data_IF_686448130541
#
_entry.id   IF_686448130541
#
_cell.length_a   1.000
_cell.length_b   1.000
_cell.length_c   1.000
_cell.angle_alpha   90.00
_cell.angle_beta   90.00
_cell.angle_gamma   90.00
#
_symmetry.space_group_name_H-M   'P 1'
#
loop_
_entity.id
_entity.type
_entity.pdbx_description
1 polymer ?
#
# COMPACT_ATOMS: atom_id res chain seq x y z
N UNK A 1 -2.60 -54.98 8.80
CA UNK A 1 -2.34 -53.60 7.42
C UNK A 1 -2.91 -52.21 7.70
N UNK A 2 -1.96 -51.67 7.55
CA UNK A 2 -1.80 -50.46 7.93
C UNK A 2 -2.07 -49.17 6.65
N UNK A 3 -3.52 -47.94 6.59
CA UNK A 3 -3.62 -47.72 5.68
C UNK A 3 -2.85 -46.07 5.60
N UNK A 4 -2.37 -46.16 4.53
CA UNK A 4 -1.73 -44.50 4.05
C UNK A 4 -2.61 -44.01 3.36
N UNK A 5 -3.18 -42.94 3.94
CA UNK A 5 -3.87 -41.94 2.94
C UNK A 5 -2.66 -41.13 2.54
N UNK A 6 -2.34 -40.88 0.93
CA UNK A 6 -1.68 -40.06 -0.17
C UNK A 6 -1.93 -38.49 0.41
N UNK A 7 -1.42 -37.62 0.94
CA UNK A 7 -1.20 -36.15 1.01
C UNK A 7 -1.27 -36.01 0.25
N UNK A 8 -1.91 -34.93 -0.25
CA UNK A 8 -1.83 -34.16 -1.63
C UNK A 8 -0.98 -33.40 -1.88
N UNK A 9 0.63 -33.40 -1.95
CA UNK A 9 1.45 -32.20 -1.44
C UNK A 9 0.93 -31.47 -2.88
N UNK A 10 0.78 -30.02 -1.41
CA UNK A 10 0.76 -29.00 -1.85
C UNK A 10 2.30 -28.56 -2.79
N UNK A 11 2.04 -28.92 -4.20
CA UNK A 11 2.45 -27.69 -4.88
C UNK A 11 3.11 -26.60 -4.26
N UNK A 12 4.43 -26.47 -4.01
CA UNK A 12 4.99 -25.04 -4.22
C UNK A 12 5.13 -25.05 -5.42
N UNK A 13 4.28 -23.44 -6.03
CA UNK A 13 4.69 -23.19 -7.63
C UNK A 13 6.08 -22.34 -7.27
N UNK A 14 6.83 -22.51 -7.73
CA UNK A 14 8.27 -21.83 -8.10
C UNK A 14 7.50 -20.76 -8.74
N UNK A 15 7.06 -19.69 -7.74
CA UNK A 15 6.38 -18.18 -8.36
C UNK A 15 7.47 -17.45 -9.07
N UNK A 16 6.81 -17.92 -10.65
CA UNK A 16 8.23 -16.90 -11.67
C UNK A 16 7.88 -15.70 -11.04
N UNK A 17 8.42 -14.82 -10.60
CA UNK A 17 8.08 -12.85 -10.66
C UNK A 17 7.79 -12.54 -11.77
N UNK A 18 6.91 -11.93 -11.99
CA UNK A 18 6.51 -11.08 -13.08
C UNK A 18 7.27 -9.98 -13.12
N UNK A 19 8.05 -9.72 -13.70
CA UNK A 19 8.78 -8.66 -14.14
C UNK A 19 8.70 -7.79 -15.25
N UNK A 20 8.26 -6.28 -15.07
CA UNK A 20 8.08 -5.70 -15.91
C UNK A 20 9.16 -4.65 -15.82
N UNK A 21 10.34 -5.02 -17.13
CA UNK A 21 11.51 -4.16 -17.12
C UNK A 21 11.38 -2.94 -17.55
N UNK A 22 12.52 -1.88 -17.15
CA UNK A 22 12.67 -0.60 -17.83
C UNK A 22 12.37 -0.74 -19.50
N UNK A 23 11.46 0.47 -19.89
CA UNK A 23 11.63 0.67 -21.34
C UNK A 23 10.01 0.10 -21.49
N UNK A 24 9.23 -0.42 -20.47
CA UNK A 24 8.10 -1.20 -20.52
C UNK A 24 6.78 -0.31 -20.80
N UNK A 25 5.78 0.20 -20.96
CA UNK A 25 4.29 0.97 -20.93
C UNK A 25 3.63 0.37 -20.77
N UNK A 26 3.02 0.06 -19.94
CA UNK A 26 1.99 -0.30 -19.49
C UNK A 26 0.52 0.36 -19.48
N UNK A 27 -0.60 0.23 -20.04
CA UNK A 27 -1.87 1.09 -20.18
C UNK A 27 -3.05 0.23 -19.50
N UNK A 28 -3.53 -0.12 -18.58
CA UNK A 28 -5.05 -0.56 -18.02
C UNK A 28 -4.63 -1.08 -16.82
N UNK A 29 -5.80 -1.84 -16.54
CA UNK A 29 -5.56 -2.43 -15.26
C UNK A 29 -4.74 -4.29 -15.19
N UNK A 30 -3.84 -3.82 -14.36
CA UNK A 30 -2.68 -5.30 -13.59
C UNK A 30 -3.23 -6.25 -12.32
N UNK A 31 -3.44 -7.73 -12.73
CA UNK A 31 -3.88 -8.35 -11.97
C UNK A 31 -3.45 -9.23 -11.71
N UNK A 32 -2.74 -9.40 -10.58
CA UNK A 32 -1.45 -10.64 -10.48
C UNK A 32 -1.97 -11.39 -9.03
N UNK A 33 -1.58 -12.83 -9.11
CA UNK A 33 -1.61 -13.82 -8.23
C UNK A 33 -0.47 -13.31 -7.19
N UNK A 34 0.92 -13.49 -8.06
CA UNK A 34 2.16 -13.52 -7.52
C UNK A 34 2.78 -12.19 -7.11
N UNK A 35 4.21 -12.88 -6.56
CA UNK A 35 4.74 -11.36 -6.63
C UNK A 35 5.44 -10.32 -7.83
N UNK A 36 5.08 -8.92 -7.70
CA UNK A 36 5.63 -8.48 -9.29
C UNK A 36 6.71 -7.64 -8.83
N UNK A 37 7.41 -7.58 -10.29
CA UNK A 37 8.66 -6.45 -9.93
C UNK A 37 8.77 -5.33 -10.94
N UNK A 38 8.48 -4.10 -10.70
CA UNK A 38 8.30 -2.98 -12.10
C UNK A 38 9.00 -1.68 -11.94
N UNK A 39 10.06 -1.94 -13.38
CA UNK A 39 10.97 -1.18 -13.34
C UNK A 39 10.56 -0.60 -14.29
N UNK A 40 9.14 -0.52 -14.67
CA UNK A 40 8.58 0.20 -16.36
C UNK A 40 7.60 1.25 -15.63
N UNK A 41 6.84 1.32 -16.67
CA UNK A 41 5.70 2.92 -16.08
C UNK A 41 4.70 2.10 -16.54
N UNK A 42 3.51 2.12 -15.29
CA UNK A 42 2.63 1.60 -15.49
C UNK A 42 1.36 2.96 -14.73
N UNK A 43 0.12 3.05 -16.06
CA UNK A 43 -1.06 4.07 -16.04
C UNK A 43 -2.07 2.94 -16.02
N UNK A 44 -2.48 3.10 -14.57
CA UNK A 44 -3.69 2.10 -14.29
C UNK A 44 -3.69 1.67 -13.37
N UNK A 45 -4.74 0.42 -12.66
CA UNK A 45 -5.33 0.16 -11.66
C UNK A 45 -4.05 -1.65 -11.19
N UNK A 46 -3.15 -1.20 -10.39
CA UNK A 46 -2.50 -2.76 -10.03
C UNK A 46 -3.02 -3.50 -8.64
N UNK A 47 -3.83 -4.45 -9.17
CA UNK A 47 -4.50 -5.13 -8.06
C UNK A 47 -3.16 -6.54 -7.87
N UNK A 48 -2.73 -6.99 -6.61
CA UNK A 48 -2.10 -7.84 -6.86
C UNK A 48 -2.07 -9.11 -5.49
N UNK A 49 -2.23 -9.85 -5.07
CA UNK A 49 -2.66 -11.04 -3.97
C UNK A 49 -1.23 -10.80 -3.08
N UNK A 50 -0.29 -10.88 -3.07
CA UNK A 50 1.13 -11.22 -2.64
C UNK A 50 2.33 -9.35 -2.62
N UNK A 51 3.16 -9.94 -3.17
CA UNK A 51 4.18 -8.56 -3.02
C UNK A 51 4.43 -7.84 -4.29
N UNK A 52 4.30 -6.34 -4.22
CA UNK A 52 4.67 -5.60 -5.59
C UNK A 52 5.67 -4.81 -5.10
N UNK A 53 6.47 -4.91 -6.32
CA UNK A 53 8.34 -4.06 -5.60
C UNK A 53 8.60 -3.27 -6.99
N UNK A 54 8.36 -2.19 -6.89
CA UNK A 54 8.32 -0.90 -7.42
C UNK A 54 9.89 -1.06 -7.63
N UNK A 55 10.55 -0.86 -8.21
CA UNK A 55 12.02 -0.85 -8.70
C UNK A 55 12.62 1.11 -8.72
N UNK A 56 13.41 1.33 -8.67
CA UNK A 56 14.00 2.66 -8.91
C UNK A 56 13.60 3.50 -9.94
N UNK A 57 13.62 2.58 -11.09
CA UNK A 57 12.84 3.16 -12.34
C UNK A 57 11.33 3.33 -12.41
N UNK A 58 10.87 2.08 -11.68
CA UNK A 58 9.52 1.79 -11.54
C UNK A 58 8.62 3.17 -11.53
N UNK A 59 7.63 3.60 -11.97
CA UNK A 59 6.96 4.43 -12.33
C UNK A 59 4.94 3.78 -12.34
N UNK A 60 4.52 4.41 -11.28
CA UNK A 60 3.09 3.60 -11.27
C UNK A 60 2.10 5.03 -10.69
N UNK A 61 1.08 5.18 -11.97
CA UNK A 61 0.22 5.83 -12.06
C UNK A 61 -1.27 5.51 -11.53
N UNK A 62 -1.56 5.67 -10.69
CA UNK A 62 -3.23 4.51 -10.87
C UNK A 62 -3.53 3.99 -8.63
N UNK A 63 -4.35 2.91 -9.10
CA UNK A 63 -4.48 2.89 -7.24
C UNK A 63 -4.06 1.35 -7.35
N UNK A 64 -3.44 1.24 -6.00
CA UNK A 64 -1.96 -0.11 -6.24
C UNK A 64 -3.40 -0.65 -4.77
N UNK A 65 -3.37 -1.80 -5.15
CA UNK A 65 -3.53 -2.77 -3.82
C UNK A 65 -2.86 -3.92 -3.68
N UNK A 66 -2.22 -4.12 -2.64
CA UNK A 66 -1.28 -5.55 -2.72
C UNK A 66 -1.28 -5.89 -0.93
N UNK A 67 -0.61 -6.79 -0.62
CA UNK A 67 -0.69 -7.42 0.63
C UNK A 67 0.17 -6.61 1.18
N UNK A 68 1.60 -6.86 0.47
CA UNK A 68 2.77 -5.80 0.64
C UNK A 68 3.38 -5.07 -0.61
N UNK A 69 3.31 -3.90 -0.51
CA UNK A 69 4.32 -3.41 -1.50
C UNK A 69 5.53 -2.32 -0.65
N UNK A 70 6.85 -2.95 -1.58
CA UNK A 70 7.95 -2.11 -1.26
C UNK A 70 7.82 -1.45 -3.18
N UNK A 71 8.59 -0.14 -2.20
CA UNK A 71 8.85 0.94 -3.34
C UNK A 71 10.18 1.78 -2.75
N UNK A 72 10.94 1.89 -3.92
CA UNK A 72 12.06 2.61 -4.55
C UNK A 72 11.78 3.59 -5.53
N UNK A 73 11.02 3.64 -6.19
CA UNK A 73 10.63 4.66 -7.27
C UNK A 73 9.56 5.56 -7.35
N UNK A 74 8.68 5.59 -8.09
CA UNK A 74 7.43 7.12 -8.22
C UNK A 74 6.40 6.68 -7.59
N UNK A 75 5.60 6.46 -6.76
CA UNK A 75 3.92 6.31 -6.72
C UNK A 75 3.44 7.82 -7.14
N UNK A 76 2.18 7.11 -7.80
CA UNK A 76 1.22 8.11 -7.59
C UNK A 76 -0.12 7.84 -7.38
N UNK A 77 -0.84 8.52 -6.71
CA UNK A 77 -2.58 7.92 -6.43
C UNK A 77 -2.96 7.17 -5.73
N UNK A 78 -3.56 6.27 -5.11
CA UNK A 78 -4.29 6.16 -3.83
C UNK A 78 -3.50 4.35 -3.98
N UNK A 79 -3.00 4.21 -2.55
CA UNK A 79 -1.96 3.05 -2.29
C UNK A 79 -3.03 2.38 -0.90
N UNK A 80 -3.44 0.97 -1.08
CA UNK A 80 -3.99 0.23 -0.05
C UNK A 80 -3.22 -1.39 0.38
N UNK A 81 -2.79 -1.44 1.24
CA UNK A 81 -2.00 -2.80 1.44
C UNK A 81 -1.73 -3.03 3.19
N UNK A 82 -1.40 -4.03 3.80
CA UNK A 82 -1.06 -4.09 4.54
C UNK A 82 0.04 -3.73 5.26
N UNK A 83 1.43 -3.69 4.26
CA UNK A 83 2.41 -3.37 5.08
C UNK A 83 3.10 -2.53 3.54
N UNK A 84 3.02 -1.68 3.88
CA UNK A 84 3.95 -0.53 3.06
C UNK A 84 5.65 0.19 3.48
N UNK A 85 6.27 -0.32 2.72
CA UNK A 85 7.99 -0.29 3.04
C UNK A 85 8.39 1.17 1.38
N UNK A 86 8.51 1.86 1.84
CA UNK A 86 9.32 3.18 1.39
C UNK A 86 10.61 3.27 1.41
N UNK A 87 11.28 3.17 0.41
CA UNK A 87 12.63 3.13 0.64
C UNK A 87 13.77 4.64 0.34
N UNK A 88 14.96 4.58 0.63
CA UNK A 88 15.18 6.11 0.95
C UNK A 88 15.18 7.27 -0.22
N UNK A 89 15.18 6.38 -1.66
CA UNK A 89 14.97 6.67 -3.45
C UNK A 89 13.88 7.38 -3.51
N UNK A 90 12.59 6.76 -2.91
CA UNK A 90 11.18 6.87 -3.15
C UNK A 90 10.39 7.93 -3.28
N UNK A 91 9.89 8.55 -4.12
CA UNK A 91 8.52 9.68 -3.63
C UNK A 91 7.32 9.21 -4.42
N UNK A 92 6.82 9.38 -3.37
CA UNK A 92 5.04 9.66 -3.26
C UNK A 92 4.36 10.53 -3.12
N UNK A 93 3.60 10.80 -4.14
CA UNK A 93 2.57 11.36 -4.30
C UNK A 93 1.16 10.71 -4.27
N UNK A 94 0.95 10.41 -3.05
CA UNK A 94 -0.44 9.27 -2.73
C UNK A 94 -0.94 9.88 -1.16
N UNK A 95 -2.29 8.87 -0.84
CA UNK A 95 -3.20 8.80 -0.46
C UNK A 95 -2.99 7.21 -0.12
N UNK A 96 -2.38 6.87 1.29
CA UNK A 96 -1.91 6.10 1.74
C UNK A 96 -2.70 5.24 2.66
N UNK A 97 -3.63 4.27 2.73
CA UNK A 97 -4.03 2.89 3.40
C UNK A 97 -3.61 2.22 4.26
N UNK A 98 -2.88 1.45 5.32
CA UNK A 98 -1.95 0.54 5.38
C UNK A 98 -2.12 0.27 6.99
N UNK A 99 -1.88 -0.57 7.29
CA UNK A 99 -1.87 -1.46 8.59
C UNK A 99 -0.44 -1.50 9.47
N UNK A 100 0.49 -1.68 8.48
CA UNK A 100 1.99 -0.58 8.88
C UNK A 100 2.86 -0.33 7.70
N UNK A 101 3.10 0.90 8.40
CA UNK A 101 4.07 1.87 7.15
C UNK A 101 5.26 1.80 7.64
N UNK A 102 6.35 1.87 6.61
CA UNK A 102 7.83 2.43 6.97
C UNK A 102 8.41 3.42 5.87
N UNK A 103 8.50 4.57 6.73
CA UNK A 103 9.26 5.45 5.43
C UNK A 103 10.42 5.79 5.84
N UNK A 104 11.31 5.55 4.94
CA UNK A 104 12.46 6.30 4.93
C UNK A 104 12.52 7.34 3.68
N UNK A 105 11.84 7.42 2.61
CA UNK A 105 11.98 8.33 1.48
C UNK A 105 11.27 9.53 1.79
N UNK A 106 10.73 10.04 0.35
CA UNK A 106 9.75 11.15 1.12
C UNK A 106 8.64 11.11 -0.08
N UNK A 107 7.76 11.95 0.65
CA UNK A 107 5.96 11.60 0.69
C UNK A 107 5.30 12.73 0.96
N UNK A 108 4.10 13.04 -0.14
CA UNK A 108 3.28 14.11 0.22
C UNK A 108 1.93 13.27 -0.03
N UNK A 109 0.99 13.78 0.50
CA UNK A 109 -0.33 13.49 0.94
C UNK A 109 -1.21 13.28 2.11
N UNK A 110 -1.94 12.34 2.03
CA UNK A 110 -2.25 11.98 3.48
C UNK A 110 -2.36 10.41 3.42
N UNK A 111 -1.87 10.21 5.22
CA UNK A 111 -1.65 8.90 5.28
C UNK A 111 -2.80 8.13 6.89
N UNK A 112 -3.64 7.47 6.38
CA UNK A 112 -4.17 6.77 7.56
C UNK A 112 -3.67 4.89 7.48
N UNK A 113 -2.47 5.21 9.05
CA UNK A 113 -2.43 3.54 9.28
C UNK A 113 -2.47 3.28 10.27
N UNK A 114 -2.21 1.84 11.19
CA UNK A 114 -2.48 1.51 12.19
C UNK A 114 -1.09 1.80 12.65
N UNK A 115 -0.04 1.35 12.69
CA UNK A 115 1.74 1.89 13.15
C UNK A 115 2.01 2.35 12.06
N UNK A 116 2.91 3.86 12.17
CA UNK A 116 3.70 4.69 11.33
C UNK A 116 5.09 4.72 11.86
N UNK A 117 5.98 4.04 10.94
CA UNK A 117 7.42 4.06 11.46
C UNK A 117 8.24 4.92 10.54
N UNK A 118 8.75 6.29 11.08
CA UNK A 118 9.38 7.74 10.14
C UNK A 118 11.05 7.43 10.40
N UNK A 119 11.82 6.98 9.26
CA UNK A 119 12.96 7.00 9.52
C UNK A 119 13.38 8.32 9.72
N UNK A 120 15.14 8.23 10.08
CA UNK A 120 15.63 9.82 10.21
C UNK A 120 15.87 10.79 8.86
N UNK A 121 16.28 9.80 8.21
CA UNK A 121 16.31 10.36 6.38
C UNK A 121 15.00 10.92 5.49
N UNK A 122 14.18 10.48 6.27
CA UNK A 122 12.68 10.49 5.93
C UNK A 122 11.61 12.29 6.13
N UNK A 123 11.85 12.44 4.80
CA UNK A 123 10.58 13.88 5.01
C UNK A 123 9.56 13.59 4.12
N UNK A 124 8.27 13.88 4.74
CA UNK A 124 7.12 13.65 5.11
C UNK A 124 6.21 15.12 4.93
N UNK A 125 5.72 15.19 3.67
CA UNK A 125 4.78 16.63 4.02
C UNK A 125 3.52 16.11 3.47
N UNK A 126 2.52 15.63 4.98
CA UNK A 126 1.32 15.35 5.16
C UNK A 126 0.08 15.09 5.70
N UNK A 127 -1.01 15.26 5.85
CA UNK A 127 -1.54 15.14 6.86
C UNK A 127 -1.46 13.43 7.53
N UNK A 128 -1.14 13.08 9.09
CA UNK A 128 -1.17 11.75 9.11
C UNK A 128 -2.53 11.34 10.47
N UNK A 129 -2.64 10.18 9.94
CA UNK A 129 -3.68 9.29 11.32
C UNK A 129 -3.34 7.90 11.25
N UNK A 130 -3.12 8.11 12.66
CA UNK A 130 -2.58 6.60 13.35
C UNK A 130 -2.29 6.29 14.48
N UNK A 131 -2.53 4.59 14.76
CA UNK A 131 -2.82 4.73 16.75
C UNK A 131 -1.16 5.02 16.95
N UNK A 132 -0.33 4.30 16.43
CA UNK A 132 1.06 4.44 16.92
C UNK A 132 1.73 5.19 15.57
N UNK A 133 2.73 5.74 16.61
CA UNK A 133 3.86 6.75 15.62
C UNK A 133 5.02 6.66 16.14
N UNK A 134 6.37 6.21 15.69
CA UNK A 134 7.75 6.26 16.28
C UNK A 134 8.12 6.84 14.74
N UNK A 135 8.61 8.35 15.33
CA UNK A 135 9.20 8.98 14.37
C UNK A 135 10.66 9.68 14.58
N UNK A 136 11.64 9.37 13.78
CA UNK A 136 12.87 10.01 14.05
C UNK A 136 13.54 11.00 12.74
N UNK A 137 12.21 11.22 11.83
CA UNK A 137 12.76 11.99 10.80
C UNK A 137 11.77 13.30 10.67
N UNK A 138 11.78 14.14 9.62
CA UNK A 138 10.85 15.14 9.37
C UNK A 138 9.88 15.07 8.91
N UNK A 139 8.28 15.42 9.33
CA UNK A 139 7.24 15.77 9.50
C UNK A 139 6.81 17.07 9.53
N UNK A 140 6.27 17.42 8.24
CA UNK A 140 5.12 18.91 8.01
C UNK A 140 3.90 18.57 7.83
N UNK A 141 3.38 18.69 8.30
CA UNK A 141 1.68 18.61 8.78
C UNK A 141 1.25 18.39 9.89
N UNK A 142 -0.56 18.08 9.86
CA UNK A 142 -0.93 17.63 11.29
C UNK A 142 -0.93 16.26 11.46
N UNK A 143 -0.58 15.67 12.90
CA UNK A 143 -0.59 14.50 13.12
C UNK A 143 -1.49 14.35 14.26
N UNK A 144 -2.56 13.30 14.40
CA UNK A 144 -3.38 12.86 14.53
C UNK A 144 -3.38 11.37 15.28
N UNK A 145 -2.91 11.16 16.36
CA UNK A 145 -2.74 9.82 16.95
C UNK A 145 -2.81 9.40 18.14
N UNK A 146 -2.96 8.47 18.57
CA UNK A 146 -3.52 7.76 20.57
C UNK A 146 -2.17 7.85 20.87
N UNK A 147 -0.85 7.55 20.33
CA UNK A 147 0.39 7.11 21.08
C UNK A 147 1.57 7.61 19.98
N UNK A 148 2.42 8.49 20.54
CA UNK A 148 3.28 9.12 19.27
C UNK A 148 5.16 8.69 20.19
N UNK A 149 6.46 8.39 19.84
CA UNK A 149 7.34 8.13 20.43
C UNK A 149 7.93 9.16 18.95
N UNK A 150 8.75 10.43 19.86
CA UNK A 150 9.24 11.35 19.07
C UNK A 150 10.81 10.68 19.87
N UNK A 151 11.72 10.10 18.72
CA UNK A 151 13.24 9.95 18.56
C UNK A 151 14.06 10.86 18.33
N UNK A 152 15.28 11.34 19.16
CA UNK A 152 16.25 11.86 19.42
C UNK A 152 16.42 13.02 17.83
N UNK A 153 16.21 12.53 16.62
CA UNK A 153 16.34 12.94 15.18
C UNK A 153 15.03 13.75 14.94
N UNK A 154 13.84 13.55 15.02
CA UNK A 154 12.77 13.84 14.76
C UNK A 154 12.57 15.46 14.79
N UNK A 155 12.01 15.62 13.89
CA UNK A 155 11.60 17.18 13.82
C UNK A 155 10.53 17.26 12.84
N UNK A 156 9.49 17.77 13.87
CA UNK A 156 7.67 17.85 13.83
C UNK A 156 7.34 19.31 13.70
N UNK A 157 7.06 19.79 12.27
CA UNK A 157 6.49 20.87 12.25
C UNK A 157 4.96 21.26 11.83
N UNK A 158 3.85 21.05 12.70
CA UNK A 158 2.44 21.56 12.50
C UNK A 158 1.82 21.31 14.00
N UNK A 159 0.46 20.80 13.82
CA UNK A 159 -0.23 20.59 14.74
C UNK A 159 0.01 19.14 15.55
N UNK A 160 0.20 18.73 16.73
CA UNK A 160 0.07 17.11 16.87
C UNK A 160 -1.00 17.19 17.88
N UNK A 161 -2.10 16.16 17.88
CA UNK A 161 -3.13 15.76 18.53
C UNK A 161 -2.69 14.40 18.87
N UNK A 162 -2.29 13.91 20.45
CA UNK A 162 -1.95 13.26 20.53
C UNK A 162 -2.24 12.54 22.31
N UNK A 163 -2.93 11.60 22.72
CA UNK A 163 -3.11 10.97 23.83
C UNK A 163 -2.04 11.11 24.94
N UNK A 164 -0.83 10.46 24.25
CA UNK A 164 0.51 9.82 24.83
C UNK A 164 1.70 10.25 24.02
N UNK A 165 2.24 10.87 24.76
CA UNK A 165 3.82 11.47 23.92
C UNK A 165 4.75 11.01 24.56
N UNK A 166 5.47 10.42 24.09
CA UNK A 166 6.94 10.01 24.15
C UNK A 166 7.88 10.69 23.69
N UNK A 167 8.61 11.72 24.51
CA UNK A 167 10.11 12.11 23.60
C UNK A 167 11.26 12.09 23.85
N UNK A 168 12.31 11.54 23.21
CA UNK A 168 13.62 10.94 23.01
C UNK A 168 14.98 12.01 22.75
N UNK A 169 14.07 13.34 22.55
CA UNK A 169 14.51 13.98 22.43
C UNK A 169 14.54 15.25 20.89
N UNK A 170 13.11 14.52 20.07
CA UNK A 170 12.92 15.26 18.76
C UNK A 170 12.22 16.37 19.32
N UNK A 171 12.31 17.54 17.83
CA UNK A 171 12.35 18.67 17.91
C UNK A 171 10.59 18.80 17.92
N UNK A 172 9.35 19.50 18.13
CA UNK A 172 8.35 19.98 17.69
C UNK A 172 7.52 21.67 18.28
N UNK A 173 7.54 21.86 16.60
CA UNK A 173 7.19 23.35 16.96
C UNK A 173 5.70 23.43 15.92
N UNK A 174 5.20 23.77 16.60
CA UNK A 174 3.37 23.65 16.55
C UNK A 174 2.49 23.81 17.93
N UNK A 175 1.22 23.54 17.26
CA UNK A 175 0.25 23.15 18.37
C UNK A 175 0.27 22.00 18.90
N UNK A 176 0.22 21.39 20.22
CA UNK A 176 0.02 20.35 20.72
C UNK A 176 -1.51 20.14 21.57
N UNK A 177 -2.34 19.24 21.05
CA UNK A 177 -3.58 19.03 21.74
C UNK A 177 -3.68 17.37 21.73
N UNK A 178 -4.88 17.34 22.65
CA UNK A 178 -5.58 16.20 22.93
C UNK A 178 -6.34 15.12 21.63
N UNK A 179 -5.97 13.86 21.33
CA UNK A 179 -6.50 13.24 20.25
C UNK A 179 -8.20 13.50 21.23
N UNK A 180 -8.51 12.89 22.61
CA UNK A 180 -9.95 12.30 22.99
C UNK A 180 -10.68 14.19 22.87
N UNK A 181 -9.94 14.68 22.77
CA UNK A 181 -10.24 16.22 22.94
C UNK A 181 -10.85 16.25 21.54
N UNK A 182 -10.26 16.21 20.20
CA UNK A 182 -10.90 16.72 19.39
C UNK A 182 -11.80 15.30 18.15
N UNK A 183 -11.71 14.49 19.42
CA UNK A 183 -12.66 13.07 18.53
C UNK A 183 -13.98 13.57 19.19
N UNK A 184 -14.16 13.89 20.26
CA UNK A 184 -15.50 14.56 21.29
C UNK A 184 -15.90 15.78 20.72
N UNK A 185 -14.86 17.01 19.59
CA UNK A 185 -15.60 17.57 18.91
C UNK A 185 -16.00 17.45 17.49
N UNK A 186 -15.69 16.45 17.22
CA UNK A 186 -15.58 16.08 15.66
C UNK A 186 -15.82 14.49 15.64
N UNK A 187 -17.13 14.03 15.91
CA UNK A 187 -17.78 12.98 15.60
C UNK A 187 -17.54 12.08 14.57
N UNK A 188 -17.43 12.76 13.36
CA UNK A 188 -16.92 11.97 11.97
C UNK A 188 -15.96 11.57 12.22
N UNK A 189 -15.15 11.51 12.84
CA UNK A 189 -13.47 11.21 13.06
C UNK A 189 -13.83 9.55 13.68
N UNK A 190 -14.71 9.43 13.90
CA UNK A 190 -14.50 7.95 14.72
C UNK A 190 -15.15 7.21 13.34
N UNK A 191 -15.24 7.47 12.23
CA UNK A 191 -14.74 7.04 11.15
C UNK A 191 -13.85 5.98 11.14
N UNK A 192 -13.12 6.50 11.04
CA UNK A 192 -11.40 6.32 11.03
C UNK A 192 -10.82 4.97 12.33
N UNK A 193 -12.10 5.43 13.30
CA UNK A 193 -12.01 4.50 14.22
C UNK A 193 -12.61 2.98 13.65
N UNK A 194 -13.75 3.13 13.31
CA UNK A 194 -14.58 1.65 12.35
C UNK A 194 -13.35 1.13 11.77
N UNK A 195 -12.10 1.07 11.11
CA UNK A 195 -11.37 0.55 10.57
C UNK A 195 -10.63 -0.36 11.06
N UNK A 196 -11.04 -0.21 12.89
CA UNK A 196 -10.06 -0.74 13.64
C UNK A 196 -10.46 -0.98 15.09
N UNK A 197 -11.81 -0.88 15.35
CA UNK A 197 -12.56 -1.81 16.37
C UNK A 197 -13.35 -2.97 16.39
N UNK A 198 -12.63 -3.99 15.71
CA UNK A 198 -12.54 -4.75 16.18
C UNK A 198 -11.10 -5.86 16.84
N UNK A 199 -11.02 -5.71 18.26
CA UNK A 199 -10.07 -6.28 19.15
C UNK A 199 -10.76 -7.32 19.48
N UNK A 200 -10.38 -8.03 18.25
CA UNK A 200 -9.42 -9.66 18.06
C UNK A 200 -8.85 -9.91 17.93
N UNK A 201 -7.66 -9.96 18.29
CA UNK A 201 -6.50 -10.63 17.32
C UNK A 201 -7.04 -11.79 16.95
N UNK A 202 -6.84 -11.99 15.72
CA UNK A 202 -7.16 -12.41 13.99
C UNK A 202 -8.61 -11.71 13.39
N UNK A 203 -8.25 -11.68 12.00
CA UNK A 203 -9.34 -11.77 10.91
C UNK A 203 -9.38 -10.46 10.80
N UNK A 204 -9.07 -9.34 10.25
CA UNK A 204 -8.99 -8.09 9.22
C UNK A 204 -8.28 -9.02 8.11
N UNK A 205 -8.20 -10.15 7.69
CA UNK A 205 -7.83 -10.67 6.48
C UNK A 205 -8.64 -12.32 6.94
N UNK A 206 -10.15 -11.86 6.56
CA UNK A 206 -10.93 -12.75 6.15
C UNK A 206 -9.92 -13.72 5.16
N UNK A 207 -10.02 -14.82 5.60
CA UNK A 207 -9.70 -15.67 4.59
C UNK A 207 -10.47 -16.44 3.34
N UNK A 208 -11.37 -15.21 2.87
CA UNK A 208 -12.25 -15.52 1.48
C UNK A 208 -12.02 -13.89 0.67
N UNK A 209 -11.46 -12.92 1.37
CA UNK A 209 -11.33 -11.77 0.85
C UNK A 209 -9.83 -11.84 -0.44
N UNK A 210 -9.26 -12.50 0.00
CA UNK A 210 -7.64 -12.48 -0.74
C UNK A 210 -7.51 -13.78 -1.94
N UNK A 211 -8.74 -14.21 -2.38
CA UNK A 211 -8.99 -15.34 -3.60
C UNK A 211 -9.64 -14.54 -4.41
N UNK A 212 -8.83 -13.39 -5.14
CA UNK A 212 -9.55 -13.29 -6.20
C UNK A 212 -9.38 -14.38 -7.05
N UNK A 213 -10.02 -15.73 -7.50
CA UNK A 213 -9.92 -16.72 -8.13
C UNK A 213 -9.15 -15.52 -9.64
N UNK A 214 -8.40 -15.77 -9.86
CA UNK A 214 -7.95 -15.16 -11.32
C UNK A 214 -9.00 -15.95 -13.06
N UNK A 215 -9.03 -16.95 -12.78
CA UNK A 215 -10.04 -16.99 -13.17
C UNK A 215 -11.13 -16.36 -13.90
N UNK A 216 -12.06 -15.96 -12.10
CA UNK A 216 -13.50 -15.13 -12.31
C UNK A 216 -13.45 -14.49 -13.22
N UNK A 217 -11.95 -13.22 -12.65
CA UNK A 217 -12.01 -12.18 -13.72
C UNK A 217 -11.21 -11.96 -14.87
N UNK A 218 -10.93 -13.43 -15.26
CA UNK A 218 -10.68 -13.71 -16.50
C UNK A 218 -11.87 -13.85 -17.46
N UNK A 219 -12.72 -15.05 -16.82
CA UNK A 219 -14.16 -15.32 -17.23
C UNK A 219 -14.99 -14.03 -17.52
N UNK A 220 -15.17 -13.29 -16.73
CA UNK A 220 -16.15 -11.81 -17.15
C UNK A 220 -15.20 -11.11 -18.03
N UNK A 221 -14.07 -11.28 -18.70
CA UNK A 221 -13.81 -10.07 -19.76
C UNK A 221 -13.58 -11.18 -20.80
N UNK A 222 -13.71 -12.26 -21.26
CA UNK A 222 -13.75 -12.28 -22.18
C UNK A 222 -15.18 -12.23 -23.02
N UNK A 223 -14.85 -11.41 -24.21
CA UNK A 223 -15.81 -10.98 -25.12
C UNK A 223 -16.48 -12.16 -25.45
N UNK A 224 -18.09 -12.50 -25.62
CA UNK A 224 -18.97 -13.31 -26.04
C UNK A 224 -18.53 -13.42 -27.79
N UNK A 225 -18.00 -14.30 -28.40
CA UNK A 225 -17.28 -14.59 -29.80
C UNK A 225 -19.21 -14.31 -30.16
N UNK A 226 -19.74 -13.22 -30.76
CA UNK A 226 -20.29 -13.00 -31.66
C UNK A 226 -19.69 -13.72 -32.85
N UNK A 227 -20.07 -14.75 -33.65
CA UNK A 227 -19.74 -15.39 -34.75
C UNK A 227 -20.53 -14.11 -35.50
N UNK A 228 -19.82 -13.05 -36.15
CA UNK A 228 -20.26 -13.02 -37.65
C UNK A 228 -19.32 -11.62 -38.02
N UNK A 229 -18.42 -12.32 -39.61
CA UNK A 229 -18.15 -11.54 -40.14
C UNK A 229 -16.24 -11.38 -40.52
N UNK A 230 -15.51 -11.49 -41.36
CA UNK A 230 -15.63 -11.61 -42.24
C UNK A 230 -14.75 -12.70 -42.93
N UNK A 231 -14.54 -13.49 -43.98
CA UNK A 231 -14.09 -13.71 -44.86
C UNK A 231 -13.23 -13.04 -45.75
N UNK A 232 -11.93 -12.51 -45.76
CA UNK A 232 -11.01 -11.77 -46.07
C UNK A 232 -9.80 -13.09 -47.10
N UNK A 233 -9.84 -13.42 -48.10
CA UNK A 233 -9.10 -13.74 -48.83
C UNK A 233 -8.42 -12.67 -49.02
N UNK A 234 -7.47 -12.93 -48.80
CA UNK A 234 -6.07 -12.11 -49.15
C UNK A 234 -5.14 -12.91 -50.30
N UNK A 235 -5.65 -13.02 -51.53
CA UNK A 235 -4.35 -13.29 -52.39
C UNK A 235 -2.87 -13.00 -51.91
N UNK A 236 -2.21 -14.42 -52.10
CA UNK A 236 -0.47 -13.76 -52.20
C UNK A 236 -0.12 -14.28 -53.49
N UNK A 237 -0.01 -13.92 -54.13
CA UNK A 237 0.90 -14.22 -55.87
C UNK A 237 2.46 -14.49 -55.39
N UNK A 238 2.73 -15.71 -55.68
CA UNK A 238 4.04 -16.14 -55.50
C UNK A 238 4.62 -17.53 -55.58
#
# INVERSE_FOLDING_TARGET
MALFSKRKRKQEYFSTATIITRGTYSRGGFVGNDSIHIDGTIYGDVKVNNVVIIGETGRVNGKIQAKQIISSGICQGNILCDSLELLENSRSLSHIKANKILLKGTMKGNIACGGLFVHKDANIEANIEAKNISTGGKIQGNIICKQIKLLNTSYLKGNLFADRITNEGGHVEGFIGRYSEMVKKNPQLKQYEYIFTTGTETMLLGHKDYYVDVQEELEKNTPETDEECIEAEFFVEG
#
